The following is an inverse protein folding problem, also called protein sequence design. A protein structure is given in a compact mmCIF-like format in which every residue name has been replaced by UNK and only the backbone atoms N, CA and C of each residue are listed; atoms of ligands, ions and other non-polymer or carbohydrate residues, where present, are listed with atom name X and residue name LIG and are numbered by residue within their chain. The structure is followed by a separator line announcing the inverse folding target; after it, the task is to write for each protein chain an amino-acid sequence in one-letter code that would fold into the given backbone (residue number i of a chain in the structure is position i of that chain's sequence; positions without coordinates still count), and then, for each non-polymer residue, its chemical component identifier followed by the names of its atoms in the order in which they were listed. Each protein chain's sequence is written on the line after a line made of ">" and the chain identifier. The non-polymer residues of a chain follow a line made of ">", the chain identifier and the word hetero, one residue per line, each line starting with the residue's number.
data_IF_272764355642
#
_entry.id   IF_272764355642
#
_cell.length_a   1.000
_cell.length_b   1.000
_cell.length_c   1.000
_cell.angle_alpha   90.00
_cell.angle_beta   90.00
_cell.angle_gamma   90.00
#
_symmetry.space_group_name_H-M   'P 1'
#
loop_
_entity.id
_entity.type
_entity.pdbx_description
1 polymer ?
#
# COMPACT_ATOMS: atom_id res chain seq x y z
N UNK A 1 -20.33 16.88 -12.95
CA UNK A 1 -19.70 16.47 -11.50
C UNK A 1 -18.41 16.95 -11.14
N UNK A 2 -18.26 17.93 -10.42
CA UNK A 2 -16.89 18.43 -10.40
C UNK A 2 -15.85 17.38 -10.05
N UNK A 3 -14.32 18.11 -10.88
CA UNK A 3 -13.50 16.95 -10.68
C UNK A 3 -12.93 17.21 -9.59
N UNK A 4 -12.83 15.61 -8.83
CA UNK A 4 -12.07 15.24 -7.75
C UNK A 4 -10.91 15.70 -7.52
N UNK A 5 -11.01 16.59 -6.28
CA UNK A 5 -9.77 17.08 -5.50
C UNK A 5 -8.68 16.27 -5.51
N UNK A 6 -7.58 16.94 -5.06
CA UNK A 6 -6.38 15.92 -5.20
C UNK A 6 -6.01 14.90 -4.54
N UNK A 7 -6.77 14.90 -3.02
CA UNK A 7 -7.04 14.60 -2.10
C UNK A 7 -8.18 13.12 -2.75
N UNK A 8 -8.97 13.05 -3.42
CA UNK A 8 -9.93 12.24 -3.54
C UNK A 8 -8.95 11.11 -5.29
N UNK A 9 -7.93 11.87 -5.54
CA UNK A 9 -7.57 10.91 -6.51
C UNK A 9 -6.41 10.12 -6.14
N UNK A 10 -5.68 10.62 -4.78
CA UNK A 10 -4.91 9.71 -4.50
C UNK A 10 -5.53 8.39 -3.13
N UNK A 11 -7.04 8.98 -3.18
CA UNK A 11 -7.79 7.92 -2.28
C UNK A 11 -8.11 6.96 -3.60
N UNK A 12 -8.61 7.39 -4.97
CA UNK A 12 -8.58 6.11 -6.25
C UNK A 12 -7.68 5.72 -6.18
N UNK A 13 -6.49 6.23 -6.07
CA UNK A 13 -5.27 5.42 -6.75
C UNK A 13 -4.90 4.69 -5.61
N UNK A 14 -5.26 4.69 -4.07
CA UNK A 14 -4.95 3.60 -3.15
C UNK A 14 -5.65 2.46 -3.46
N UNK A 15 -6.37 2.26 -4.85
CA UNK A 15 -7.38 1.46 -4.43
C UNK A 15 -8.80 0.64 -3.57
N UNK A 16 -9.19 1.49 -2.64
CA UNK A 16 -9.88 0.98 -1.68
C UNK A 16 -10.73 -0.70 -1.33
N UNK A 17 -10.70 -1.03 -2.45
CA UNK A 17 -11.81 -2.47 -3.07
C UNK A 17 -10.16 -3.40 -2.56
N UNK A 18 -9.05 -3.26 -2.95
CA UNK A 18 -7.81 -3.98 -2.64
C UNK A 18 -7.43 -4.05 -1.24
N UNK A 19 -7.73 -2.89 -0.52
CA UNK A 19 -6.63 -3.15 0.84
C UNK A 19 -7.70 -3.82 1.50
N UNK A 20 -9.15 -4.27 1.52
CA UNK A 20 -9.43 -5.65 2.11
C UNK A 20 -8.62 -6.95 2.24
N UNK A 21 -7.37 -7.11 1.55
CA UNK A 21 -6.65 -8.34 1.36
C UNK A 21 -5.73 -8.54 2.29
N UNK A 22 -4.85 -7.33 2.69
CA UNK A 22 -4.09 -7.22 3.68
C UNK A 22 -4.77 -6.81 5.25
N UNK A 23 -6.00 -6.70 5.08
CA UNK A 23 -6.99 -6.82 6.66
C UNK A 23 -6.96 -7.72 6.73
N UNK A 24 -7.42 -8.75 5.60
CA UNK A 24 -7.50 -10.39 5.90
C UNK A 24 -6.44 -10.48 6.51
N UNK A 25 -5.19 -10.66 5.93
CA UNK A 25 -4.19 -11.16 6.45
C UNK A 25 -3.89 -10.94 7.46
N UNK A 26 -4.22 -9.88 8.30
CA UNK A 26 -3.58 -9.64 9.98
C UNK A 26 -4.59 -9.99 10.30
N UNK A 27 -6.09 -10.30 10.13
CA UNK A 27 -6.81 -11.02 10.86
C UNK A 27 -6.68 -12.23 11.17
N UNK A 28 -6.50 -12.95 10.48
CA UNK A 28 -6.26 -14.04 10.11
C UNK A 28 -4.93 -14.56 11.10
N UNK A 29 -3.82 -13.94 10.43
CA UNK A 29 -2.29 -13.90 11.46
C UNK A 29 -2.88 -13.81 13.20
N UNK A 30 -3.79 -13.18 13.40
CA UNK A 30 -4.09 -12.51 14.71
C UNK A 30 -4.63 -13.32 15.39
N UNK A 31 -5.36 -14.22 14.78
CA UNK A 31 -6.73 -15.25 15.38
C UNK A 31 -6.13 -16.64 15.38
N UNK A 32 -4.58 -16.25 14.68
CA UNK A 32 -3.59 -17.86 14.58
C UNK A 32 -2.51 -17.94 15.53
N UNK A 33 -2.46 -16.65 15.98
CA UNK A 33 -1.19 -16.57 17.43
C UNK A 33 -1.91 -16.81 18.54
N UNK A 34 -2.88 -16.99 18.69
CA UNK A 34 -3.15 -17.57 19.78
C UNK A 34 -3.62 -16.64 21.38
N UNK A 35 -2.81 -15.77 20.98
CA UNK A 35 -2.95 -14.23 21.87
C UNK A 35 -2.73 -13.14 21.17
N UNK A 36 -3.96 -12.57 21.86
CA UNK A 36 -3.93 -11.06 21.39
C UNK A 36 -3.17 -9.91 21.98
N UNK A 37 -2.19 -9.24 21.65
CA UNK A 37 -1.70 -8.20 21.89
C UNK A 37 -1.75 -6.67 20.86
N UNK A 38 -2.42 -5.91 21.62
CA UNK A 38 -3.44 -4.62 20.81
C UNK A 38 -2.21 -4.12 20.10
N UNK A 39 -1.20 -3.76 20.79
CA UNK A 39 -0.37 -2.69 19.51
C UNK A 39 0.44 -3.38 18.66
N UNK A 40 0.82 -4.78 18.97
CA UNK A 40 0.94 -5.38 17.77
C UNK A 40 0.12 -5.72 16.83
N UNK A 41 -0.89 -6.00 16.53
CA UNK A 41 -2.06 -5.91 15.55
C UNK A 41 -2.50 -4.67 15.23
N UNK A 42 -2.46 -3.31 16.23
CA UNK A 42 -2.59 -1.84 15.40
C UNK A 42 -1.37 -1.44 14.64
N UNK A 43 -0.30 -1.94 14.66
CA UNK A 43 1.28 -2.00 14.13
C UNK A 43 1.12 -2.65 12.72
N UNK A 44 0.71 -4.06 13.17
CA UNK A 44 0.72 -4.71 11.65
C UNK A 44 -0.81 -4.01 10.59
N UNK A 45 -1.53 -3.52 11.25
CA UNK A 45 -2.72 -2.91 10.42
C UNK A 45 -2.21 -2.05 9.96
N UNK A 46 -1.77 -1.36 10.05
CA UNK A 46 -1.01 -0.04 9.75
C UNK A 46 0.08 0.05 8.64
N UNK A 47 1.11 -1.27 9.19
CA UNK A 47 1.90 -1.55 8.24
C UNK A 47 0.82 -2.47 6.69
N UNK A 48 0.24 -3.03 7.10
CA UNK A 48 -0.49 -3.91 5.95
C UNK A 48 -0.64 -3.12 4.87
N UNK A 49 -1.84 -2.01 5.51
CA UNK A 49 -2.74 -1.30 5.02
C UNK A 49 -1.49 -0.50 3.88
N UNK A 50 -0.75 0.24 4.71
CA UNK A 50 0.08 0.95 4.24
C UNK A 50 1.18 0.23 2.61
N UNK A 51 1.71 -0.16 3.29
CA UNK A 51 2.51 -1.41 2.14
C UNK A 51 1.33 -1.59 0.95
N UNK A 52 0.01 -2.14 1.27
CA UNK A 52 -1.14 -1.87 -0.02
C UNK A 52 -0.96 -0.69 -0.84
N UNK A 53 -1.48 0.08 -0.12
CA UNK A 53 -1.37 1.46 -0.83
C UNK A 53 -0.11 1.74 -1.35
N UNK A 54 1.26 1.42 -0.77
CA UNK A 54 2.47 1.72 -1.50
C UNK A 54 2.76 1.11 -3.11
N UNK A 55 2.01 -0.04 -3.43
CA UNK A 55 2.10 -1.49 -4.00
C UNK A 55 1.05 -0.38 -4.84
N UNK A 56 0.10 -0.38 -4.50
CA UNK A 56 -1.18 0.50 -5.60
C UNK A 56 -0.63 1.70 -6.50
N UNK A 57 0.00 2.30 -5.50
CA UNK A 57 0.57 3.93 -6.50
C UNK A 57 1.87 3.67 -7.05
N UNK A 58 2.46 2.57 -6.44
CA UNK A 58 4.03 2.59 -7.51
C UNK A 58 3.66 1.54 -8.50
N UNK A 59 2.40 0.78 -8.44
CA UNK A 59 1.83 0.27 -9.96
C UNK A 59 1.20 1.15 -10.90
N UNK A 60 0.38 2.75 -10.26
CA UNK A 60 -0.06 3.23 -11.17
C UNK A 60 1.11 4.46 -11.66
N UNK A 61 2.36 4.57 -10.90
CA UNK A 61 3.43 4.98 -11.12
C UNK A 61 4.51 4.50 -12.64
N UNK A 62 4.32 3.25 -12.35
CA UNK A 62 5.37 2.27 -13.39
C UNK A 62 4.48 2.46 -14.28
N UNK A 63 3.13 1.86 -14.78
CA UNK A 63 1.96 1.73 -15.93
C UNK A 63 2.37 3.11 -16.90
N UNK A 64 2.24 4.30 -15.53
CA UNK A 64 1.71 5.12 -16.49
C UNK A 64 3.40 6.20 -17.09
N UNK A 65 4.60 5.61 -16.97
CA UNK A 65 5.99 5.58 -16.96
C UNK A 65 6.58 4.92 -17.96
N UNK A 66 5.86 3.30 -18.19
CA UNK A 66 5.86 2.05 -18.94
C UNK A 66 5.13 2.66 -20.26
N UNK A 67 4.01 3.07 -20.42
CA UNK A 67 3.09 3.73 -21.05
C UNK A 67 2.36 2.19 -22.01
N UNK A 68 1.90 1.48 -20.67
CA UNK A 68 1.43 0.00 -21.13
C UNK A 68 -0.63 0.87 -21.09
N UNK A 69 -0.61 1.54 -20.53
CA UNK A 69 -2.41 1.95 -20.59
C UNK A 69 -2.39 2.30 -21.99
N UNK A 70 -2.77 1.11 -23.05
CA UNK A 70 -3.85 1.74 -24.46
C UNK A 70 -5.58 2.00 -23.65
N UNK A 71 -6.27 2.44 -24.93
CA UNK A 71 -7.27 2.85 -24.76
C UNK A 71 -8.80 1.90 -24.27
N UNK A 72 -7.79 0.52 -24.80
CA UNK A 72 -8.53 -0.64 -24.24
C UNK A 72 -8.99 -1.01 -22.67
N UNK A 73 -8.15 -0.49 -22.11
CA UNK A 73 -8.01 -1.11 -20.50
C UNK A 73 -9.51 -0.71 -19.55
N UNK A 74 -9.83 -2.52 -19.39
CA UNK A 74 -10.73 -2.47 -18.38
C UNK A 74 -10.93 -2.30 -17.15
N UNK A 75 -10.47 -1.26 -16.24
CA UNK A 75 -9.98 -1.42 -15.01
C UNK A 75 -10.00 -0.08 -14.47
N UNK A 76 -9.97 -0.13 -13.05
CA UNK A 76 -10.51 1.19 -12.51
C UNK A 76 -9.21 2.54 -13.13
N UNK A 77 -9.61 4.00 -13.06
CA UNK A 77 -8.76 4.83 -13.34
C UNK A 77 -7.06 4.70 -13.24
N UNK A 78 -6.31 4.94 -13.62
CA UNK A 78 -5.19 4.86 -13.41
C UNK A 78 -4.83 6.77 -13.02
N UNK A 79 -4.66 7.21 -12.53
CA UNK A 79 -4.62 8.68 -11.82
C UNK A 79 -3.53 9.42 -12.81
N UNK A 80 -2.26 8.73 -12.78
CA UNK A 80 -1.28 9.21 -13.30
C UNK A 80 -1.18 9.05 -14.85
N UNK A 81 -1.66 7.88 -15.43
CA UNK A 81 -1.57 7.77 -17.10
C UNK A 81 -2.92 8.54 -17.52
N UNK A 82 -3.65 8.84 -16.90
CA UNK A 82 -4.92 10.19 -16.91
C UNK A 82 -4.34 11.24 -16.71
N UNK A 83 -3.41 11.54 -16.40
CA UNK A 83 -2.54 13.14 -16.23
C UNK A 83 -3.00 13.99 -15.34
N UNK A 84 -3.95 13.09 -14.24
CA UNK A 84 -4.94 14.39 -13.35
C UNK A 84 -3.51 14.28 -12.34
N UNK A 85 -2.51 13.39 -11.55
CA UNK A 85 -1.66 13.37 -11.02
C UNK A 85 -0.10 12.97 -11.36
N UNK A 86 0.92 14.04 -11.43
CA UNK A 86 2.05 13.30 -11.69
C UNK A 86 2.86 12.90 -11.38
N UNK A 87 3.74 11.69 -12.38
CA UNK A 87 4.42 10.60 -12.08
C UNK A 87 5.61 11.17 -11.01
N UNK A 88 5.97 12.82 -10.82
CA UNK A 88 6.95 12.36 -9.78
C UNK A 88 6.32 12.84 -8.18
N UNK A 89 4.37 13.16 -8.51
CA UNK A 89 3.81 13.54 -7.23
C UNK A 89 3.32 11.96 -6.58
N UNK A 90 3.16 11.03 -7.52
CA UNK A 90 3.14 9.63 -7.15
C UNK A 90 4.24 8.66 -6.78
N UNK A 91 5.13 9.13 -7.30
CA UNK A 91 6.47 8.54 -6.53
C UNK A 91 6.85 9.32 -5.40
N UNK A 92 6.21 10.47 -5.27
CA UNK A 92 6.61 10.74 -3.79
C UNK A 92 5.37 10.29 -2.77
N UNK A 93 4.51 10.11 -3.23
CA UNK A 93 3.33 9.40 -2.53
C UNK A 93 3.30 8.15 -2.07
N UNK A 94 4.03 7.30 -3.03
CA UNK A 94 4.43 5.74 -3.10
C UNK A 94 5.70 6.08 -1.84
N UNK A 95 6.72 6.76 -1.87
CA UNK A 95 7.58 7.05 -0.66
C UNK A 95 7.31 7.02 0.21
N UNK A 96 6.41 8.17 0.46
CA UNK A 96 5.43 8.30 1.84
C UNK A 96 4.58 7.13 2.35
N UNK A 97 4.09 6.31 1.38
CA UNK A 97 3.28 5.30 2.37
C UNK A 97 4.01 4.64 2.39
N UNK A 98 5.23 3.90 1.81
CA UNK A 98 6.13 2.73 2.14
C UNK A 98 7.06 3.94 3.78
N UNK A 99 7.24 4.67 3.75
CA UNK A 99 7.77 5.46 5.06
C UNK A 99 6.90 5.16 6.29
N UNK A 100 5.85 5.47 5.92
CA UNK A 100 4.22 5.07 6.85
C UNK A 100 4.32 3.55 7.25
N UNK A 101 4.33 3.13 6.32
CA UNK A 101 4.53 1.00 6.49
C UNK A 101 6.10 0.78 7.60
N UNK A 102 7.24 1.27 7.02
CA UNK A 102 8.33 1.34 7.65
C UNK A 102 8.15 1.13 9.12
N UNK A 103 7.54 2.59 9.46
CA UNK A 103 8.00 2.74 11.06
C UNK A 103 6.79 1.50 12.01
N UNK A 104 5.60 1.27 11.88
CA UNK A 104 5.54 -0.26 12.53
C UNK A 104 6.10 -1.10 12.17
N UNK A 105 6.29 -1.08 10.79
CA UNK A 105 7.07 -2.56 10.42
C UNK A 105 8.45 -2.97 11.42
N UNK A 106 9.22 -1.82 11.51
CA UNK A 106 10.59 -1.92 12.20
C UNK A 106 9.78 -2.36 13.97
N UNK A 107 9.32 -1.58 13.79
CA UNK A 107 9.02 -2.06 15.89
C UNK A 107 8.48 -3.08 15.57
N UNK A 108 7.50 -4.22 14.83
CA UNK A 108 7.18 -5.21 14.70
C UNK A 108 8.47 -5.77 15.09
N UNK A 109 9.47 -6.09 14.18
CA UNK A 109 10.44 -6.40 13.49
C UNK A 109 11.53 -6.48 14.88
N UNK A 110 11.62 -5.36 15.25
CA UNK A 110 12.68 -5.20 17.15
C UNK A 110 11.97 -6.15 17.72
N UNK A 111 9.87 -6.03 18.07
CA UNK A 111 9.71 -7.22 19.04
C UNK A 111 9.59 -8.50 18.95
N UNK A 112 9.92 -9.07 17.48
CA UNK A 112 9.61 -10.47 17.20
C UNK A 112 10.78 -11.06 17.26
N UNK A 113 11.78 -10.55 16.92
CA UNK A 113 13.20 -10.85 16.49
C UNK A 113 13.74 -10.90 15.13
N UNK A 114 15.41 -10.86 14.52
CA UNK A 114 15.55 -10.63 13.19
C UNK A 114 15.69 -11.41 11.99
N UNK A 115 14.56 -12.38 12.75
CA UNK A 115 14.54 -13.31 11.93
C UNK A 115 13.32 -13.10 10.87
N UNK A 116 12.07 -11.87 11.33
CA UNK A 116 11.17 -11.27 11.03
C UNK A 116 11.95 -10.43 9.36
N UNK A 117 12.71 -9.75 10.21
CA UNK A 117 13.67 -8.83 8.81
C UNK A 117 14.32 -10.01 7.89
N UNK A 118 14.81 -10.95 8.16
CA UNK A 118 15.39 -11.92 7.21
C UNK A 118 13.82 -12.48 5.91
N UNK A 119 13.25 -13.01 6.66
CA UNK A 119 11.55 -13.54 5.71
C UNK A 119 11.33 -12.25 4.72
N UNK A 120 11.26 -10.93 5.42
CA UNK A 120 10.49 -10.18 4.46
C UNK A 120 12.41 -10.21 3.62
N UNK A 121 12.95 -9.64 3.97
CA UNK A 121 13.97 -9.53 2.96
C UNK A 121 14.16 -10.59 1.51
N UNK A 122 13.49 -12.01 1.94
CA UNK A 122 13.56 -12.95 1.06
C UNK A 122 11.96 -13.24 0.47
N UNK A 123 10.85 -12.09 0.87
CA UNK A 123 9.94 -12.76 0.34
C UNK A 123 9.56 -11.25 -0.94
N UNK A 124 10.58 -11.18 -1.82
CA UNK A 124 10.76 -9.85 -2.78
C UNK A 124 10.24 -10.34 -4.26
#
# INVERSE_FOLDING_TARGET
>A
MGKPGMVGLFWEAARPKTLGAGVVCVLVGTAAAGSFIAWRFVAAMVASVAVQVAVNYANDYFDAVKGIDTVHRTGPRRVTSAGLVTPGQMRLATGVALGVASVPGLALAAALGPQVIVVGLFCF
#
